data_IF_086607735702
#
_entry.id   IF_086607735702
#
_cell.length_a   1.000
_cell.length_b   1.000
_cell.length_c   1.000
_cell.angle_alpha   90.00
_cell.angle_beta   90.00
_cell.angle_gamma   90.00
#
_symmetry.space_group_name_H-M   'P 1'
#
loop_
_entity.id
_entity.type
_entity.pdbx_description
1 polymer ?
#
# COMPACT_ATOMS: atom_id res chain seq x y z
N UNK A 1 5.56 -17.49 22.65
CA UNK A 1 4.09 -15.97 21.50
C UNK A 1 5.00 -14.74 22.27
N UNK A 2 6.56 -14.23 21.94
CA UNK A 2 6.58 -12.91 22.51
C UNK A 2 6.54 -12.43 21.01
N UNK A 3 5.68 -11.95 20.81
CA UNK A 3 5.95 -11.46 19.50
C UNK A 3 6.09 -9.83 20.16
N UNK A 4 7.48 -9.46 20.07
CA UNK A 4 7.99 -7.97 20.06
C UNK A 4 7.25 -7.34 18.96
N UNK A 5 6.41 -6.16 19.10
CA UNK A 5 5.56 -5.28 18.29
C UNK A 5 7.01 -4.22 18.10
N UNK A 6 8.14 -4.53 17.35
CA UNK A 6 8.74 -3.84 16.80
C UNK A 6 8.36 -2.70 15.81
N UNK A 7 8.18 -2.13 16.26
CA UNK A 7 7.61 -0.81 16.03
C UNK A 7 8.24 -0.40 14.79
N UNK A 8 9.82 -0.57 14.56
CA UNK A 8 10.48 -0.14 14.03
C UNK A 8 10.31 -1.16 12.45
N UNK A 9 10.54 -2.63 13.00
CA UNK A 9 10.54 -3.54 11.73
C UNK A 9 8.87 -3.43 10.74
N UNK A 10 7.39 -3.19 11.79
CA UNK A 10 6.35 -2.75 11.28
C UNK A 10 6.07 -1.63 10.57
N UNK A 11 7.17 -0.63 10.74
CA UNK A 11 7.26 0.71 10.09
C UNK A 11 7.95 0.45 8.85
N UNK A 12 8.89 -0.04 9.14
CA UNK A 12 9.86 -0.75 7.59
C UNK A 12 9.47 -1.07 6.38
N UNK A 13 8.25 -2.09 7.06
CA UNK A 13 7.75 -3.02 5.97
C UNK A 13 6.61 -2.15 5.40
N UNK A 14 5.66 -1.28 6.71
CA UNK A 14 4.56 -0.51 5.96
C UNK A 14 5.28 0.46 5.00
N UNK A 15 6.33 1.42 5.33
CA UNK A 15 6.95 2.11 4.42
C UNK A 15 7.18 1.84 3.27
N UNK A 16 7.83 0.34 3.35
CA UNK A 16 8.13 -0.05 1.81
C UNK A 16 6.75 -0.69 1.01
N UNK A 17 5.80 -0.85 1.95
CA UNK A 17 4.55 -1.52 1.21
C UNK A 17 4.33 0.49 0.68
N UNK A 18 4.21 1.36 1.38
CA UNK A 18 3.41 2.12 1.15
C UNK A 18 4.28 3.04 -0.32
N UNK A 19 5.85 2.78 0.06
CA UNK A 19 6.11 3.04 -1.26
C UNK A 19 5.84 2.79 -2.68
N UNK A 20 5.53 1.30 -2.17
CA UNK A 20 5.64 0.15 -3.77
C UNK A 20 3.88 0.84 -4.25
N UNK A 21 3.29 1.01 -3.36
CA UNK A 21 1.44 1.09 -3.90
C UNK A 21 1.76 2.59 -4.31
N UNK A 22 2.53 3.62 -3.48
CA UNK A 22 2.25 5.06 -4.47
C UNK A 22 2.98 5.11 -5.97
N UNK A 23 4.11 4.38 -5.58
CA UNK A 23 5.32 4.82 -6.67
C UNK A 23 4.96 4.09 -8.15
N UNK A 24 4.81 2.60 -6.95
CA UNK A 24 4.37 1.77 -8.53
C UNK A 24 2.99 1.63 -9.14
N UNK A 25 1.99 1.80 -8.27
CA UNK A 25 0.80 1.53 -8.57
C UNK A 25 -0.07 2.93 -8.87
N UNK A 26 0.74 3.96 -8.94
CA UNK A 26 0.23 5.08 -9.51
C UNK A 26 -0.92 6.09 -8.56
N UNK A 27 -0.49 5.46 -7.20
CA UNK A 27 -1.52 6.18 -6.25
C UNK A 27 -0.84 7.47 -5.75
N UNK A 28 0.11 7.64 -6.19
CA UNK A 28 0.38 9.23 -6.12
C UNK A 28 -0.41 10.11 -6.74
N UNK A 29 -1.10 10.10 -7.83
CA UNK A 29 -1.95 10.98 -8.56
C UNK A 29 -2.86 11.75 -7.56
N UNK A 30 -3.52 12.58 -7.27
CA UNK A 30 -4.28 12.95 -7.44
C UNK A 30 -5.78 12.95 -7.68
N UNK A 31 -7.06 12.50 -7.08
CA UNK A 31 -8.28 11.83 -7.86
C UNK A 31 -9.07 12.66 -7.53
N UNK A 32 -9.55 13.29 -8.99
CA UNK A 32 -11.07 13.82 -8.38
C UNK A 32 -12.39 13.64 -8.09
N UNK A 33 -12.21 12.39 -8.10
CA UNK A 33 -13.15 11.53 -7.39
C UNK A 33 -13.06 10.64 -6.20
N UNK A 34 -13.62 10.48 -5.05
CA UNK A 34 -13.24 10.00 -3.64
C UNK A 34 -13.69 8.14 -4.32
N UNK A 35 -14.47 7.46 -5.04
CA UNK A 35 -14.62 6.44 -5.93
C UNK A 35 -13.44 6.17 -6.73
N UNK A 36 -12.78 6.70 -7.59
CA UNK A 36 -11.77 6.39 -8.35
C UNK A 36 -10.50 6.23 -7.59
N UNK A 37 -9.99 7.31 -6.84
CA UNK A 37 -9.63 6.74 -5.88
C UNK A 37 -9.41 5.23 -5.09
N UNK A 38 -11.06 5.32 -4.81
CA UNK A 38 -10.71 3.62 -3.58
C UNK A 38 -11.12 2.66 -4.90
N UNK A 39 -11.46 2.61 -5.89
CA UNK A 39 -11.08 1.64 -7.24
C UNK A 39 -9.95 1.65 -7.48
N UNK A 40 -8.67 2.73 -7.72
CA UNK A 40 -7.50 2.23 -7.61
C UNK A 40 -6.32 1.58 -6.87
N UNK A 41 -6.92 2.48 -5.34
CA UNK A 41 -6.47 1.77 -4.22
C UNK A 41 -7.11 0.22 -3.89
N UNK A 42 -8.14 -0.27 -4.16
CA UNK A 42 -8.55 -2.18 -4.55
C UNK A 42 -7.84 -2.43 -5.78
N UNK A 43 -7.24 -1.84 -6.57
CA UNK A 43 -6.93 -2.49 -7.58
C UNK A 43 -5.13 -2.63 -7.34
N UNK A 44 -4.84 -1.93 -6.58
CA UNK A 44 -3.33 -1.91 -6.59
C UNK A 44 -2.93 -2.78 -5.08
N UNK A 45 -4.27 -2.95 -4.21
CA UNK A 45 -3.87 -3.85 -3.25
C UNK A 45 -3.91 -5.40 -3.80
N UNK A 46 -5.03 -5.46 -4.70
CA UNK A 46 -5.01 -7.14 -5.62
C UNK A 46 -4.12 -7.30 -6.16
N UNK A 47 -3.39 -6.24 -7.26
CA UNK A 47 -2.69 -7.04 -7.63
C UNK A 47 -1.19 -7.21 -6.97
N UNK A 48 -0.90 -6.22 -5.81
CA UNK A 48 0.43 -6.63 -4.99
C UNK A 48 0.32 -8.07 -4.64
N UNK A 49 -1.08 -8.16 -3.80
CA UNK A 49 -1.47 -9.75 -3.31
C UNK A 49 -1.64 -11.26 -3.91
N UNK A 50 -1.68 -10.60 -5.24
CA UNK A 50 -2.04 -11.71 -6.13
C UNK A 50 -1.33 -11.71 -7.48
N UNK A 51 -0.25 -10.94 -7.73
CA UNK A 51 0.78 -10.68 -9.36
C UNK A 51 1.98 -11.08 -8.51
N UNK A 52 2.37 -10.81 -7.50
CA UNK A 52 3.87 -10.21 -7.01
C UNK A 52 3.98 -12.01 -6.48
#
# INVERSE_FOLDING_TARGET
>A
MTEENHCYENYSVAEKINKTLKFEFGLYNTFDYFKEAQTAFNQAVFLYNNVQ
#
